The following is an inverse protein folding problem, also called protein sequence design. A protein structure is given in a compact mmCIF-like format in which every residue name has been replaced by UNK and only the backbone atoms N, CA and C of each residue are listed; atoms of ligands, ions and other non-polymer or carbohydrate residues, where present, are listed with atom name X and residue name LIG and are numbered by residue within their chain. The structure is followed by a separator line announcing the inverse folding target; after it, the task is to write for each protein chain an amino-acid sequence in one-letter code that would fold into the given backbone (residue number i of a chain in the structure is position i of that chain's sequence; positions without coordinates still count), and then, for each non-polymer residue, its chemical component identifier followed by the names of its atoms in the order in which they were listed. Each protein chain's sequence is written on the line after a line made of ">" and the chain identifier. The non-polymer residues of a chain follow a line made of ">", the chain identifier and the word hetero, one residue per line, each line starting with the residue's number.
data_IF_433275390160
#
_entry.id   IF_433275390160
#
_cell.length_a   1.000
_cell.length_b   1.000
_cell.length_c   1.000
_cell.angle_alpha   90.00
_cell.angle_beta   90.00
_cell.angle_gamma   90.00
#
_symmetry.space_group_name_H-M   'P 1'
#
loop_
_entity.id
_entity.type
_entity.pdbx_description
1 polymer ?
#
# COMPACT_ATOMS: atom_id res chain seq x y z
N UNK A 1 -2.31 5.84 49.65
CA UNK A 1 -4.15 5.70 49.32
C UNK A 1 -4.92 7.32 49.62
N UNK A 2 -4.73 7.87 48.27
CA UNK A 2 -5.71 9.37 48.23
C UNK A 2 -6.67 9.40 47.46
N UNK A 3 -7.81 9.01 47.79
CA UNK A 3 -9.02 9.57 47.22
C UNK A 3 -8.99 10.81 45.98
N UNK A 4 -9.25 10.79 44.62
CA UNK A 4 -10.61 11.56 44.92
C UNK A 4 -11.20 11.77 43.27
N UNK A 5 -12.32 11.61 43.07
CA UNK A 5 -13.14 11.48 41.63
C UNK A 5 -12.87 13.18 41.23
N UNK A 6 -12.47 13.32 39.29
CA UNK A 6 -13.14 14.25 39.25
C UNK A 6 -13.97 13.67 37.52
N UNK A 7 -14.87 14.24 38.42
CA UNK A 7 -15.92 14.57 37.16
C UNK A 7 -16.05 15.81 35.94
N UNK A 8 -16.46 15.84 35.06
CA UNK A 8 -16.31 17.05 34.51
C UNK A 8 -16.98 16.47 32.98
N UNK A 9 -17.89 17.16 32.58
CA UNK A 9 -19.00 17.64 31.41
C UNK A 9 -18.88 17.82 29.86
N UNK A 10 -19.41 17.40 29.09
CA UNK A 10 -19.31 18.06 28.23
C UNK A 10 -19.94 19.20 27.67
N UNK A 11 -19.06 20.13 27.07
CA UNK A 11 -18.84 21.12 26.23
C UNK A 11 -19.52 21.59 24.99
N UNK A 12 -20.72 21.96 25.13
CA UNK A 12 -21.12 22.81 23.95
C UNK A 12 -20.83 24.30 23.40
N UNK A 13 -20.32 24.70 22.18
CA UNK A 13 -19.84 25.82 21.82
C UNK A 13 -20.68 26.59 22.00
N UNK A 14 -21.66 27.79 22.24
CA UNK A 14 -22.21 28.85 22.10
C UNK A 14 -21.07 30.38 22.41
N UNK A 15 -21.76 31.15 21.80
CA UNK A 15 -20.66 32.50 21.29
C UNK A 15 -20.54 33.63 22.89
N UNK A 16 -19.09 34.01 22.97
CA UNK A 16 -19.35 35.51 23.78
C UNK A 16 -17.93 35.32 24.10
N UNK A 17 -17.29 37.36 23.81
CA UNK A 17 -16.43 37.52 23.58
C UNK A 17 -16.04 37.78 25.52
N UNK A 18 -14.68 37.66 25.88
CA UNK A 18 -14.09 38.34 26.65
C UNK A 18 -12.58 37.42 26.44
N UNK A 19 -11.68 38.65 26.71
CA UNK A 19 -10.13 38.81 26.34
C UNK A 19 -9.86 38.91 27.90
N UNK A 20 -8.63 37.93 27.79
CA UNK A 20 -7.61 37.81 28.87
C UNK A 20 -6.55 37.41 28.54
N UNK A 21 -5.09 38.22 29.04
CA UNK A 21 -3.90 38.41 28.57
C UNK A 21 -3.04 37.60 29.87
N UNK A 22 -2.07 37.17 29.37
CA UNK A 22 -0.82 36.95 30.15
C UNK A 22 -1.41 35.28 30.72
N UNK A 23 -0.32 34.33 30.71
CA UNK A 23 1.24 34.31 30.80
C UNK A 23 1.59 32.62 30.62
N UNK A 24 3.12 32.64 29.33
CA UNK A 24 3.80 31.86 29.22
C UNK A 24 4.33 30.67 30.51
N UNK A 25 3.84 29.42 30.36
CA UNK A 25 4.10 28.44 30.69
C UNK A 25 4.46 27.18 29.95
N UNK A 26 5.79 26.79 29.23
CA UNK A 26 6.25 25.56 28.30
C UNK A 26 5.44 24.22 29.25
N UNK A 27 4.66 23.53 28.71
CA UNK A 27 4.96 21.92 28.33
C UNK A 27 4.58 21.62 26.74
N UNK A 28 5.64 21.59 26.25
CA UNK A 28 5.26 20.79 24.93
C UNK A 28 5.38 19.28 24.83
N UNK A 29 3.84 18.50 24.91
CA UNK A 29 3.56 17.56 24.01
C UNK A 29 2.36 17.67 23.94
N UNK A 30 1.82 17.49 22.55
CA UNK A 30 0.85 16.66 22.37
C UNK A 30 1.35 16.33 20.50
N UNK A 31 2.33 15.83 19.85
CA UNK A 31 2.11 15.85 18.49
C UNK A 31 1.00 14.90 17.79
N UNK A 32 0.00 16.23 17.19
CA UNK A 32 -1.18 15.76 16.46
C UNK A 32 -0.58 14.84 15.44
N UNK A 33 -0.99 13.23 15.10
CA UNK A 33 -1.15 12.64 14.01
C UNK A 33 -1.40 13.55 12.26
N UNK A 34 -0.22 13.92 12.21
CA UNK A 34 -0.19 14.92 10.92
C UNK A 34 -0.83 13.92 9.91
N UNK A 35 -1.82 14.04 9.16
CA UNK A 35 -1.89 13.07 8.07
C UNK A 35 -1.59 13.09 6.83
N UNK A 36 -0.05 12.27 6.81
CA UNK A 36 0.56 12.79 5.91
C UNK A 36 -0.06 12.82 4.27
N UNK A 37 0.31 14.33 3.99
CA UNK A 37 -0.47 14.57 2.27
C UNK A 37 0.37 13.17 1.29
N UNK A 38 0.32 12.64 0.55
CA UNK A 38 0.49 12.02 -0.45
C UNK A 38 0.75 12.50 -1.26
N UNK A 39 1.71 13.01 -2.26
CA UNK A 39 2.68 13.28 -3.06
C UNK A 39 2.05 13.05 -4.51
N UNK A 40 2.45 13.33 -5.51
CA UNK A 40 1.60 13.35 -6.45
C UNK A 40 2.48 12.02 -7.25
N UNK A 41 3.41 11.67 -7.11
CA UNK A 41 4.27 10.45 -7.39
C UNK A 41 3.63 9.26 -6.49
N UNK A 42 3.52 9.53 -5.28
CA UNK A 42 2.64 8.11 -4.47
C UNK A 42 1.19 7.85 -4.79
N UNK A 43 0.24 8.91 -5.53
CA UNK A 43 -0.20 9.06 -5.55
C UNK A 43 -1.08 8.11 -6.85
N UNK A 44 -0.07 8.39 -7.60
CA UNK A 44 0.05 7.77 -9.34
C UNK A 44 0.46 6.55 -9.15
N UNK A 45 1.73 6.28 -7.92
CA UNK A 45 1.85 4.61 -7.49
C UNK A 45 1.18 4.21 -7.39
N UNK A 46 0.20 4.47 -6.31
CA UNK A 46 -1.24 3.90 -5.49
C UNK A 46 -1.83 3.32 -6.72
N UNK A 47 -2.48 4.46 -7.85
CA UNK A 47 -3.32 4.58 -8.68
C UNK A 47 -2.54 2.93 -9.84
N UNK A 48 -1.22 2.97 -10.14
CA UNK A 48 -0.23 1.82 -10.76
C UNK A 48 -0.79 0.69 -10.11
N UNK A 49 -0.54 0.33 -9.12
CA UNK A 49 -0.63 -0.68 -7.99
C UNK A 49 -2.42 -1.16 -8.26
N UNK A 50 -3.31 -0.75 -8.09
CA UNK A 50 -4.49 -0.97 -7.92
C UNK A 50 -4.98 -1.12 -9.07
N UNK A 51 -4.66 -0.08 -10.28
CA UNK A 51 -5.29 -1.11 -11.91
C UNK A 51 -4.41 -1.90 -11.92
N UNK A 52 -3.07 -2.66 -11.80
CA UNK A 52 -2.54 -3.45 -12.40
C UNK A 52 -3.06 -4.64 -11.46
N UNK A 53 -3.72 -4.63 -10.71
CA UNK A 53 -4.34 -5.88 -9.74
C UNK A 53 -5.65 -5.82 -10.16
N UNK A 54 -6.70 -5.04 -10.01
CA UNK A 54 -7.92 -4.86 -10.39
C UNK A 54 -8.31 -5.73 -12.08
N UNK A 55 -7.26 -4.64 -12.78
CA UNK A 55 -7.22 -5.36 -14.21
C UNK A 55 -6.77 -6.69 -14.59
N UNK A 56 -6.14 -7.18 -13.93
CA UNK A 56 -5.27 -8.39 -13.88
C UNK A 56 -3.88 -8.44 -14.75
N UNK A 57 -3.27 -7.18 -14.65
CA UNK A 57 -2.32 -6.99 -15.79
C UNK A 57 -1.19 -7.55 -15.64
N UNK A 58 -0.98 -8.86 -14.21
CA UNK A 58 -0.19 -9.41 -13.79
C UNK A 58 -0.19 -10.47 -14.75
N UNK A 59 -1.21 -10.92 -15.18
CA UNK A 59 -1.00 -11.83 -16.13
C UNK A 59 -0.97 -11.86 -17.66
N UNK A 60 -0.54 -10.51 -17.93
CA UNK A 60 -0.68 -9.91 -19.28
C UNK A 60 1.15 -9.57 -19.61
N UNK A 61 2.08 -10.68 -20.07
CA UNK A 61 3.34 -10.09 -20.31
C UNK A 61 3.72 -8.93 -21.11
N UNK A 62 3.26 -8.64 -21.85
CA UNK A 62 3.37 -7.33 -22.61
C UNK A 62 2.97 -5.99 -21.63
N UNK A 63 1.98 -6.10 -20.85
CA UNK A 63 2.10 -5.08 -19.56
C UNK A 63 3.04 -5.14 -18.25
N UNK A 64 3.31 -6.88 -17.98
CA UNK A 64 4.91 -6.66 -17.47
C UNK A 64 5.94 -6.31 -17.96
N UNK A 65 5.61 -6.45 -19.16
CA UNK A 65 7.22 -5.78 -20.25
C UNK A 65 7.28 -4.32 -20.13
N UNK A 66 5.89 -3.59 -20.16
CA UNK A 66 5.90 -2.26 -20.08
C UNK A 66 5.83 -1.70 -18.87
N UNK A 67 5.35 -2.02 -17.36
CA UNK A 67 5.39 -1.42 -16.17
C UNK A 67 6.35 -2.11 -15.44
N UNK A 68 6.99 -2.94 -15.70
CA UNK A 68 8.18 -3.92 -14.80
C UNK A 68 9.58 -3.59 -14.95
N UNK A 69 10.95 -3.42 -13.86
CA UNK A 69 11.63 -3.23 -14.56
C UNK A 69 12.37 -4.70 -14.97
N UNK A 70 13.66 -4.22 -15.81
CA UNK A 70 14.17 -5.45 -15.83
C UNK A 70 15.07 -5.89 -14.86
N UNK A 71 15.12 -5.76 -13.60
CA UNK A 71 15.40 -6.51 -12.87
C UNK A 71 14.63 -7.52 -12.29
N UNK A 72 13.16 -6.79 -11.76
CA UNK A 72 11.86 -7.08 -11.25
C UNK A 72 11.40 -8.32 -12.77
N UNK A 73 11.66 -7.83 -13.91
CA UNK A 73 11.24 -9.14 -14.99
C UNK A 73 12.44 -10.01 -15.21
N UNK A 74 13.70 -10.14 -14.31
CA UNK A 74 14.56 -11.36 -14.51
C UNK A 74 14.29 -12.62 -13.42
N UNK A 75 13.42 -11.17 -12.36
CA UNK A 75 13.10 -12.40 -11.31
C UNK A 75 12.01 -13.03 -11.65
N UNK A 76 10.63 -12.26 -12.14
CA UNK A 76 9.81 -13.41 -12.28
C UNK A 76 10.05 -14.08 -13.62
N UNK A 77 10.52 -14.10 -14.58
CA UNK A 77 11.34 -14.97 -15.46
C UNK A 77 12.10 -16.34 -14.71
N UNK A 78 12.56 -16.15 -13.88
CA UNK A 78 13.33 -17.01 -12.98
C UNK A 78 12.41 -17.60 -11.91
N UNK A 79 11.33 -17.09 -11.73
CA UNK A 79 10.72 -17.94 -10.44
C UNK A 79 9.75 -18.75 -11.68
N UNK A 80 8.96 -18.32 -13.05
CA UNK A 80 8.32 -18.77 -14.01
C UNK A 80 9.85 -19.94 -13.85
N UNK A 81 10.29 -20.19 -14.71
CA UNK A 81 11.66 -21.43 -15.46
C UNK A 81 11.76 -22.20 -13.75
N UNK A 82 11.64 -22.25 -13.14
CA UNK A 82 11.67 -22.72 -11.57
C UNK A 82 11.23 -23.83 -11.76
N UNK A 83 9.30 -23.33 -11.69
CA UNK A 83 8.27 -24.12 -11.57
C UNK A 83 7.61 -24.68 -12.74
N UNK A 84 8.21 -24.30 -13.73
CA UNK A 84 7.47 -24.61 -14.78
C UNK A 84 8.64 -24.74 -16.04
N UNK A 85 8.23 -25.40 -17.48
CA UNK A 85 8.98 -25.38 -18.86
C UNK A 85 9.41 -24.07 -19.00
N UNK A 86 10.85 -23.42 -19.67
CA UNK A 86 11.36 -21.94 -20.27
C UNK A 86 10.38 -22.00 -21.13
N UNK A 87 9.63 -20.98 -21.35
CA UNK A 87 8.97 -20.08 -22.30
C UNK A 87 9.46 -18.57 -22.28
N UNK A 88 9.34 -18.24 -23.36
CA UNK A 88 10.28 -17.12 -23.66
C UNK A 88 9.60 -15.58 -23.24
N UNK A 89 8.39 -16.05 -23.54
CA UNK A 89 7.43 -14.37 -22.73
C UNK A 89 6.77 -15.27 -21.49
N UNK A 90 7.42 -16.11 -20.80
CA UNK A 90 6.31 -16.43 -19.75
C UNK A 90 6.99 -15.88 -18.36
N UNK A 91 5.81 -15.06 -17.62
CA UNK A 91 6.72 -14.38 -16.41
C UNK A 91 5.68 -15.18 -14.96
N UNK A 92 6.26 -15.02 -13.82
CA UNK A 92 5.62 -15.38 -12.88
C UNK A 92 4.30 -14.86 -11.80
N UNK A 93 3.57 -14.16 -12.89
CA UNK A 93 2.09 -13.28 -12.62
C UNK A 93 1.82 -13.35 -11.24
N UNK A 94 2.00 -14.59 -10.32
CA UNK A 94 1.36 -15.39 -9.67
C UNK A 94 1.76 -14.51 -8.12
N UNK A 95 3.36 -14.15 -8.72
CA UNK A 95 3.87 -12.90 -7.47
C UNK A 95 3.44 -12.21 -6.90
N UNK A 96 2.24 -11.47 -7.97
CA UNK A 96 1.35 -10.54 -7.82
C UNK A 96 0.74 -10.98 -7.03
N UNK A 97 0.09 -12.09 -6.56
CA UNK A 97 -1.38 -12.63 -6.05
C UNK A 97 -0.77 -13.14 -4.69
N UNK A 98 -1.81 -13.78 -4.11
CA UNK A 98 -1.39 -14.75 -2.75
C UNK A 98 -0.56 -15.87 -2.78
N UNK A 99 -0.34 -16.50 -4.02
CA UNK A 99 0.30 -17.87 -4.48
C UNK A 99 -0.99 -18.81 -4.20
N UNK A 100 -2.13 -18.44 -3.85
CA UNK A 100 -2.88 -19.69 -3.67
C UNK A 100 -3.17 -19.95 -4.96
N UNK A 101 -3.74 -21.65 -4.77
CA UNK A 101 -4.08 -21.97 -6.35
C UNK A 101 -5.74 -22.15 -6.50
N UNK A 102 -6.62 -22.21 -5.44
CA UNK A 102 -7.88 -22.06 -5.60
C UNK A 102 -8.14 -20.89 -3.87
N UNK A 103 -9.48 -20.60 -3.85
CA UNK A 103 -10.32 -19.83 -3.03
C UNK A 103 -11.24 -19.82 -2.91
N UNK A 104 -12.37 -19.07 -1.79
CA UNK A 104 -13.68 -19.65 -1.41
C UNK A 104 -14.72 -19.04 -2.49
N UNK A 105 -14.19 -17.83 -2.80
CA UNK A 105 -14.86 -17.20 -4.21
C UNK A 105 -14.36 -16.49 -5.09
N UNK A 106 -15.23 -15.98 -6.60
CA UNK A 106 -13.95 -15.31 -7.49
C UNK A 106 -13.71 -13.78 -7.22
N UNK A 107 -14.32 -13.24 -5.95
CA UNK A 107 -13.90 -11.81 -5.47
C UNK A 107 -12.08 -11.87 -5.59
N UNK A 108 -12.03 -10.62 -6.29
CA UNK A 108 -11.13 -10.11 -6.94
C UNK A 108 -10.92 -8.67 -6.69
N UNK A 109 -10.16 -7.95 -5.94
CA UNK A 109 -9.79 -6.75 -5.91
C UNK A 109 -8.84 -6.32 -4.53
N UNK A 110 -8.20 -5.01 -4.75
CA UNK A 110 -7.43 -4.17 -4.01
C UNK A 110 -8.03 -3.52 -3.11
N UNK A 111 -8.02 -4.14 -1.95
CA UNK A 111 -9.12 -3.25 -0.70
C UNK A 111 -8.20 -2.07 -0.12
N UNK A 112 -6.83 -2.16 -0.06
CA UNK A 112 -6.11 -0.77 0.27
C UNK A 112 -4.61 -0.67 -0.39
N UNK A 113 -4.14 0.45 -0.22
CA UNK A 113 -2.62 0.30 -0.96
C UNK A 113 -2.34 1.10 0.73
N UNK A 114 -0.71 1.54 1.02
CA UNK A 114 -0.51 1.84 1.83
C UNK A 114 1.31 2.30 1.63
N UNK A 115 1.66 3.51 1.69
CA UNK A 115 2.84 3.87 1.51
C UNK A 115 3.47 3.64 2.66
N UNK A 116 4.79 2.83 2.81
CA UNK A 116 5.71 2.45 3.68
C UNK A 116 6.87 3.41 4.14
N UNK A 117 7.27 4.00 2.75
CA UNK A 117 8.24 5.19 3.07
C UNK A 117 9.02 3.94 2.15
N UNK A 118 10.61 4.69 1.50
CA UNK A 118 11.44 4.37 0.73
C UNK A 118 10.73 3.94 -0.88
N UNK A 119 9.71 4.15 -1.28
CA UNK A 119 9.08 3.90 -2.58
C UNK A 119 8.61 2.24 -2.56
N UNK A 120 8.28 1.66 -1.09
CA UNK A 120 7.51 0.68 -0.95
C UNK A 120 6.54 0.90 0.08
N UNK A 121 5.23 0.04 -1.04
CA UNK A 121 3.84 -0.03 -0.84
C UNK A 121 3.65 -1.45 -0.47
N UNK A 122 2.26 -1.23 0.47
CA UNK A 122 1.84 -2.12 1.07
C UNK A 122 0.54 -2.32 0.44
N UNK A 123 0.30 -3.32 -0.79
CA UNK A 123 -1.31 -3.58 -0.71
C UNK A 123 -2.05 -4.52 -0.52
N UNK A 124 -3.26 -4.60 0.46
CA UNK A 124 -4.43 -5.70 0.71
C UNK A 124 -5.54 -5.69 -0.07
N UNK A 125 -5.42 -7.20 -0.73
CA UNK A 125 -6.39 -7.25 -1.77
C UNK A 125 -7.41 -8.78 -1.32
N UNK A 126 -7.80 -8.93 -2.34
CA UNK A 126 -8.89 -10.08 -2.31
C UNK A 126 -8.25 -11.16 -3.77
N UNK A 127 -8.10 -11.97 -3.23
CA UNK A 127 -7.16 -13.13 -4.56
C UNK A 127 -8.33 -14.36 -4.04
N UNK A 128 -9.20 -14.48 -5.22
CA UNK A 128 -10.49 -15.72 -5.10
C UNK A 128 -10.55 -15.40 -3.69
N UNK A 129 -11.11 -14.40 -3.12
CA UNK A 129 -11.86 -14.37 -1.96
C UNK A 129 -11.00 -14.25 -0.36
N UNK A 130 -9.62 -14.85 -0.67
CA UNK A 130 -8.76 -14.66 0.25
C UNK A 130 -8.42 -13.56 0.38
N UNK A 131 -8.55 -12.84 1.27
CA UNK A 131 -7.26 -11.43 2.05
C UNK A 131 -6.35 -12.26 2.42
N UNK A 132 -5.32 -11.17 1.25
CA UNK A 132 -4.27 -11.41 1.16
C UNK A 132 -3.15 -10.03 1.49
N UNK A 133 -1.79 -9.66 1.25
CA UNK A 133 -1.29 -8.80 1.67
C UNK A 133 0.23 -8.92 1.21
N UNK A 134 0.52 -8.34 -0.12
CA UNK A 134 1.74 -8.18 -0.60
C UNK A 134 2.33 -6.86 -0.35
N UNK A 135 3.65 -6.84 -0.61
CA UNK A 135 4.84 -5.31 -0.51
C UNK A 135 5.22 -5.41 -2.44
N UNK A 136 5.04 -4.17 -2.73
CA UNK A 136 5.87 -3.77 -3.85
C UNK A 136 6.47 -2.58 -3.76
N UNK A 137 7.80 -2.70 -4.60
CA UNK A 137 8.69 -1.26 -4.72
C UNK A 137 8.39 -0.88 -6.34
N UNK A 138 7.90 0.60 -5.62
CA UNK A 138 7.52 1.20 -7.39
C UNK A 138 8.71 2.67 -7.29
N UNK A 139 9.68 2.32 -8.68
CA UNK A 139 10.44 3.53 -8.63
C UNK A 139 10.19 4.41 -9.93
N UNK A 140 10.53 5.35 -10.03
CA UNK A 140 10.34 6.46 -10.97
C UNK A 140 11.97 6.64 -12.03
N UNK A 141 11.63 6.19 -13.15
CA UNK A 141 12.59 6.31 -14.38
C UNK A 141 12.21 6.86 -15.02
N UNK A 142 12.77 7.71 -15.52
CA UNK A 142 12.46 8.86 -16.31
C UNK A 142 11.04 9.70 -16.05
N UNK A 143 10.35 9.59 -16.49
CA UNK A 143 8.72 9.98 -16.38
C UNK A 143 7.85 8.78 -15.86
N UNK A 144 8.15 7.78 -15.96
CA UNK A 144 7.32 6.76 -16.02
C UNK A 144 7.64 6.07 -14.72
N UNK A 145 6.29 5.71 -14.31
CA UNK A 145 6.62 4.51 -12.49
C UNK A 145 6.48 3.13 -13.64
N UNK A 146 7.46 2.32 -12.81
CA UNK A 146 8.00 0.81 -12.58
C UNK A 146 7.96 0.09 -11.37
N UNK A 147 7.58 -1.04 -11.50
CA UNK A 147 7.36 -2.20 -10.75
C UNK A 147 9.46 -2.99 -10.54
N UNK A 148 9.49 -2.18 -9.34
CA UNK A 148 11.09 -3.01 -9.15
C UNK A 148 11.54 -4.09 -8.20
N UNK A 149 10.22 -4.09 -7.49
CA UNK A 149 10.50 -5.52 -6.61
C UNK A 149 9.05 -5.54 -5.85
N UNK A 150 9.14 -7.28 -5.00
CA UNK A 150 8.18 -7.93 -4.87
C UNK A 150 8.34 -8.52 -3.97
N UNK A 151 7.33 -8.37 -2.67
CA UNK A 151 7.46 -9.74 -2.31
C UNK A 151 6.13 -10.24 -1.42
N UNK A 152 5.76 -11.18 -1.78
CA UNK A 152 4.77 -11.69 -1.07
C UNK A 152 4.71 -11.74 0.48
N UNK A 153 3.33 -11.44 1.36
CA UNK A 153 2.94 -11.90 2.26
C UNK A 153 2.73 -12.94 2.64
N UNK A 154 2.58 -13.39 3.56
CA UNK A 154 2.08 -14.52 4.50
C UNK A 154 0.42 -14.43 4.03
N UNK A 155 -0.02 -15.70 3.75
CA UNK A 155 -1.61 -16.09 4.07
C UNK A 155 -1.67 -16.00 5.20
#
# INVERSE_FOLDING_TARGET
>A
MGALYASASVFYNGAGETSVVMNQKTVSVKGTPTKKVLSKDERAAISLITSMYNTKGFDNSAYLKSHCTKKLLKLLKATYDYEYDPQPDAYAGWMFRSGAQDGPSNAHKVLRVVSLGNNWYQYTFLDMGLKCTNKVKVIKVGNKLLFDEIKQGKI
#
